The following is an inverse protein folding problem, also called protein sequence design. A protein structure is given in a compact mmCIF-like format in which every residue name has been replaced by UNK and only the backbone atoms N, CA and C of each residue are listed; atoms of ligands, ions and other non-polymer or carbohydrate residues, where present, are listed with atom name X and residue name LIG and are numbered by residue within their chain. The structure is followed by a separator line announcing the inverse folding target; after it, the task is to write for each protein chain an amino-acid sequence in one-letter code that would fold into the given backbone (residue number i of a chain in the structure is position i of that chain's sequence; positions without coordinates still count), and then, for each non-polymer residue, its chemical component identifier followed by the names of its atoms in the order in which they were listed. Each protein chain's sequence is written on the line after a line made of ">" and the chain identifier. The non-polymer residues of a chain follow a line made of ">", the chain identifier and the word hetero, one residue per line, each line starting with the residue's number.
data_IF_118784601435
#
_entry.id   IF_118784601435
#
_cell.length_a   1.000
_cell.length_b   1.000
_cell.length_c   1.000
_cell.angle_alpha   90.00
_cell.angle_beta   90.00
_cell.angle_gamma   90.00
#
_symmetry.space_group_name_H-M   'P 1'
#
loop_
_entity.id
_entity.type
_entity.pdbx_description
1 polymer ?
#
# COMPACT_ATOMS: atom_id res chain seq x y z
N UNK A 1 -18.40 -7.54 9.36
CA UNK A 1 -18.81 -6.12 9.33
C UNK A 1 -17.21 -5.27 9.04
N UNK A 2 -16.98 -4.79 8.10
CA UNK A 2 -15.86 -4.09 7.47
C UNK A 2 -15.69 -2.80 8.27
N UNK A 3 -13.82 -3.00 8.67
CA UNK A 3 -13.38 -1.82 9.92
C UNK A 3 -13.36 -0.53 8.93
N UNK A 4 -13.23 0.77 9.92
CA UNK A 4 -12.06 1.62 9.07
C UNK A 4 -10.64 1.38 9.71
N UNK A 5 -9.64 2.33 9.44
CA UNK A 5 -8.54 2.34 9.55
C UNK A 5 -7.92 3.81 10.29
N UNK A 6 -7.70 3.63 11.66
CA UNK A 6 -7.94 5.24 12.53
C UNK A 6 -6.60 4.85 12.94
N UNK A 7 -5.79 6.16 13.09
CA UNK A 7 -4.25 6.40 13.77
C UNK A 7 -4.79 6.88 15.43
N UNK A 8 -4.29 6.44 16.01
CA UNK A 8 -4.69 6.52 17.61
C UNK A 8 -3.28 7.75 18.01
N UNK A 9 -3.67 8.88 19.12
CA UNK A 9 -2.48 9.42 19.32
C UNK A 9 -3.20 9.37 21.02
N UNK A 10 -1.12 8.68 21.70
CA UNK A 10 -1.34 8.78 23.08
C UNK A 10 -1.10 9.83 23.93
N UNK A 11 -1.51 10.10 24.86
CA UNK A 11 -1.01 11.28 25.57
C UNK A 11 -0.16 10.60 26.77
N UNK A 12 0.61 11.19 27.49
CA UNK A 12 1.57 10.70 28.63
C UNK A 12 0.67 9.99 29.48
N UNK A 13 -0.04 9.55 29.98
CA UNK A 13 -0.69 8.70 30.99
C UNK A 13 -1.52 8.08 29.80
N UNK A 14 -1.04 7.50 28.52
CA UNK A 14 -1.72 6.47 27.80
C UNK A 14 -3.26 6.56 27.25
N UNK A 15 -3.64 7.86 27.74
CA UNK A 15 -4.92 8.06 27.32
C UNK A 15 -5.09 8.31 25.93
N UNK A 16 -6.20 8.09 24.47
CA UNK A 16 -5.99 8.57 23.54
C UNK A 16 -5.92 9.99 23.57
N UNK A 17 -5.53 10.62 23.03
CA UNK A 17 -5.74 12.32 23.56
C UNK A 17 -6.52 12.66 21.19
N UNK A 18 -5.89 11.67 20.38
CA UNK A 18 -6.54 11.97 19.27
C UNK A 18 -6.73 10.95 18.28
N UNK A 19 -7.93 10.78 17.95
CA UNK A 19 -8.55 10.30 16.45
C UNK A 19 -8.30 10.75 15.07
N UNK A 20 -7.55 9.95 14.27
CA UNK A 20 -7.39 10.46 12.76
C UNK A 20 -8.02 9.22 12.21
N UNK A 21 -9.20 9.24 11.74
CA UNK A 21 -9.74 8.45 10.51
C UNK A 21 -9.07 8.63 9.13
N UNK A 22 -8.18 7.45 9.47
CA UNK A 22 -7.15 7.44 8.00
C UNK A 22 -7.83 6.69 6.35
N UNK A 23 -8.58 6.17 6.85
CA UNK A 23 -8.97 5.26 6.14
C UNK A 23 -11.07 4.59 5.87
N UNK A 24 -11.70 4.80 5.31
CA UNK A 24 -12.67 4.07 5.17
C UNK A 24 -13.26 2.96 4.01
N UNK A 25 -13.72 1.38 3.85
CA UNK A 25 -14.02 1.13 3.29
C UNK A 25 -14.73 1.62 1.83
N UNK A 26 -14.12 1.43 0.81
CA UNK A 26 -14.07 2.23 -0.59
C UNK A 26 -13.31 3.74 -0.79
N UNK A 27 -12.64 3.87 0.26
CA UNK A 27 -11.39 4.90 0.23
C UNK A 27 -10.02 4.66 -0.59
N UNK A 28 -9.99 5.23 -1.56
CA UNK A 28 -9.32 4.88 -2.79
C UNK A 28 -7.70 5.67 -2.28
N UNK A 29 -6.78 5.36 -2.72
CA UNK A 29 -4.79 5.56 -2.58
C UNK A 29 -4.25 5.50 -3.55
N UNK A 30 -3.10 6.10 -3.84
CA UNK A 30 -2.16 5.79 -4.33
C UNK A 30 -0.95 5.90 -3.74
N UNK A 31 -0.10 4.81 -4.01
CA UNK A 31 1.18 3.68 -3.24
C UNK A 31 2.30 4.49 -4.47
N UNK A 32 3.31 4.92 -4.02
CA UNK A 32 4.34 5.32 -5.04
C UNK A 32 5.95 5.15 -4.41
N UNK A 33 6.35 4.18 -5.07
CA UNK A 33 7.95 3.41 -4.18
C UNK A 33 8.17 2.88 -4.99
N UNK A 34 9.38 2.23 -4.34
CA UNK A 34 9.95 0.98 -4.61
C UNK A 34 9.35 -0.41 -3.64
N UNK A 35 9.11 -1.38 -4.48
CA UNK A 35 8.37 -3.31 -4.12
C UNK A 35 9.83 -3.14 -3.18
N UNK A 36 9.52 -3.74 -1.57
CA UNK A 36 10.28 -4.29 -0.76
C UNK A 36 10.57 -5.58 -0.12
N UNK A 37 9.53 -5.98 -0.74
CA UNK A 37 8.81 -7.33 -0.19
C UNK A 37 7.92 -8.13 -1.49
N UNK A 38 7.91 -9.23 -1.61
CA UNK A 38 7.09 -10.22 -2.48
C UNK A 38 6.59 -11.52 -2.10
N UNK A 39 5.32 -11.71 -1.89
CA UNK A 39 4.85 -13.04 -1.41
C UNK A 39 3.50 -13.54 -2.52
N UNK A 40 4.05 -14.13 -3.94
CA UNK A 40 3.20 -14.36 -4.82
C UNK A 40 1.97 -15.55 -4.28
N UNK A 41 2.57 -16.27 -3.32
CA UNK A 41 1.51 -17.29 -3.08
C UNK A 41 0.17 -16.78 -2.26
N UNK A 42 0.51 -15.51 -1.32
CA UNK A 42 -0.36 -14.55 -0.97
C UNK A 42 -0.82 -13.27 -1.50
N UNK A 43 -0.41 -12.93 -2.67
CA UNK A 43 -0.40 -11.82 -3.63
C UNK A 43 -0.10 -10.41 -2.80
N UNK A 44 0.28 -11.01 -2.24
CA UNK A 44 1.31 -9.53 -0.99
C UNK A 44 2.32 -8.79 -2.13
N UNK A 45 2.68 -7.53 -1.94
CA UNK A 45 3.54 -7.04 -1.86
C UNK A 45 3.93 -6.05 -0.54
N UNK A 46 5.06 -5.49 -0.31
CA UNK A 46 5.34 -4.43 0.59
C UNK A 46 6.29 -3.01 -0.12
N UNK A 47 5.57 -2.03 -0.22
CA UNK A 47 5.91 -0.78 -0.97
C UNK A 47 6.24 0.19 0.10
N UNK A 48 7.96 0.83 0.03
CA UNK A 48 8.09 1.96 0.62
C UNK A 48 7.37 3.20 -0.38
N UNK A 49 6.43 3.74 0.26
CA UNK A 49 5.98 4.51 -0.49
C UNK A 49 6.52 6.53 0.02
N UNK A 50 6.91 6.80 -1.06
CA UNK A 50 7.52 8.17 -1.14
C UNK A 50 6.89 9.36 -0.48
N UNK A 51 5.83 9.41 -0.47
CA UNK A 51 4.91 10.72 0.36
C UNK A 51 5.03 10.70 1.57
N UNK A 52 5.29 9.50 1.84
CA UNK A 52 5.25 9.48 3.78
C UNK A 52 6.41 8.87 4.43
N UNK A 53 7.11 8.02 4.03
CA UNK A 53 8.23 7.12 4.08
C UNK A 53 7.86 6.07 4.61
N UNK A 54 6.30 5.59 4.75
CA UNK A 54 6.04 4.14 5.64
C UNK A 54 5.83 3.23 4.59
N UNK A 55 5.90 2.36 5.00
CA UNK A 55 6.02 0.63 4.04
C UNK A 55 4.27 0.44 4.22
N UNK A 56 3.76 -0.03 2.87
CA UNK A 56 2.65 -0.52 3.03
C UNK A 56 2.23 -1.85 2.16
N UNK A 57 1.44 -2.64 3.04
CA UNK A 57 1.07 -4.13 2.80
C UNK A 57 -0.01 -3.55 1.55
N UNK A 58 0.10 -4.22 0.50
CA UNK A 58 -1.20 -3.90 -0.74
C UNK A 58 -1.03 -5.71 -1.64
N UNK A 59 -2.76 -5.62 -1.40
CA UNK A 59 -3.02 -6.98 -2.03
C UNK A 59 -3.20 -7.07 -3.52
N UNK A 60 -3.10 -7.85 -4.05
CA UNK A 60 -2.94 -7.84 -5.69
C UNK A 60 -4.30 -9.15 -5.91
N UNK A 61 -4.54 -9.41 -5.13
CA UNK A 61 -5.77 -10.49 -5.82
C UNK A 61 -6.35 -10.00 -7.08
N UNK A 62 -7.00 -9.16 -7.79
CA UNK A 62 -7.54 -8.65 -8.67
C UNK A 62 -6.55 -8.34 -9.74
N UNK A 63 -5.68 -8.49 -9.94
CA UNK A 63 -4.34 -7.62 -11.02
C UNK A 63 -3.81 -9.13 -11.63
N UNK A 64 -3.60 -8.13 -13.03
CA UNK A 64 -3.86 -9.19 -14.27
C UNK A 64 -2.39 -10.25 -13.83
N UNK A 65 -2.59 -11.52 -14.07
CA UNK A 65 -1.04 -12.42 -14.36
C UNK A 65 0.15 -11.54 -14.98
N UNK A 66 -0.13 -11.28 -16.14
CA UNK A 66 1.26 -10.59 -16.65
C UNK A 66 2.05 -9.56 -16.02
N UNK A 67 0.87 -8.78 -14.99
CA UNK A 67 1.69 -7.80 -14.32
C UNK A 67 2.16 -8.48 -13.17
N UNK A 68 1.56 -9.37 -12.37
CA UNK A 68 2.58 -9.96 -11.58
C UNK A 68 3.85 -10.81 -11.53
N UNK A 69 3.99 -11.18 -13.23
CA UNK A 69 5.46 -11.79 -13.65
C UNK A 69 6.11 -10.80 -13.91
N UNK A 70 5.44 -9.24 -13.74
CA UNK A 70 6.54 -7.81 -13.43
C UNK A 70 7.46 -8.02 -12.22
N UNK A 71 6.33 -7.78 -11.42
CA UNK A 71 6.81 -7.80 -10.10
C UNK A 71 8.02 -8.39 -9.21
N UNK A 72 8.86 -8.03 -8.81
CA UNK A 72 9.86 -8.41 -8.13
C UNK A 72 10.95 -7.07 -6.94
N UNK A 73 11.04 -7.60 -6.03
CA UNK A 73 11.45 -6.90 -4.79
C UNK A 73 12.70 -5.73 -5.65
N UNK A 74 12.87 -4.51 -5.25
CA UNK A 74 13.51 -3.61 -5.86
C UNK A 74 13.03 -2.26 -7.26
N UNK A 75 11.77 -3.12 -7.48
CA UNK A 75 11.43 -2.52 -8.64
C UNK A 75 11.26 -1.27 -8.55
N UNK A 76 10.65 0.37 -9.42
CA UNK A 76 9.57 1.18 -8.58
C UNK A 76 7.95 1.04 -9.63
N UNK A 77 7.18 1.22 -8.90
CA UNK A 77 5.86 1.26 -9.19
C UNK A 77 4.71 2.19 -8.44
N UNK A 78 4.12 2.81 -9.27
CA UNK A 78 2.80 3.12 -8.90
C UNK A 78 1.83 2.61 -8.92
N UNK A 79 1.02 2.42 -7.77
CA UNK A 79 -0.28 1.68 -8.21
C UNK A 79 -1.47 2.55 -7.57
N UNK A 80 -2.68 1.88 -7.68
CA UNK A 80 -3.80 2.14 -7.64
C UNK A 80 -4.62 1.19 -6.07
N UNK A 81 -5.18 1.51 -4.82
CA UNK A 81 -5.61 0.48 -4.16
C UNK A 81 -6.85 1.47 -3.49
N UNK A 82 -7.54 0.35 -3.37
CA UNK A 82 -8.73 0.39 -2.51
C UNK A 82 -8.95 -0.07 -1.34
N UNK A 83 -8.95 0.48 -0.26
CA UNK A 83 -9.31 -0.16 0.88
C UNK A 83 -10.36 -0.43 1.42
N UNK A 84 -10.78 -1.65 1.53
CA UNK A 84 -11.21 -2.83 1.34
C UNK A 84 -12.20 -2.98 3.18
N UNK A 85 -11.82 -2.05 4.11
CA UNK A 85 -12.19 -2.32 5.16
C UNK A 85 -11.47 -3.19 6.33
N UNK A 86 -10.15 -4.05 5.53
CA UNK A 86 -9.22 -4.90 6.13
C UNK A 86 -7.54 -4.66 6.08
N UNK A 87 -7.78 -4.27 4.36
CA UNK A 87 -6.41 -4.00 3.59
C UNK A 87 -6.50 -3.28 2.35
N UNK A 88 -5.49 -3.05 1.88
CA UNK A 88 -5.61 -1.97 0.65
C UNK A 88 -5.07 -3.41 -0.30
N UNK A 89 -6.37 -3.21 -1.02
CA UNK A 89 -6.63 -4.12 -2.90
C UNK A 89 -6.22 -3.17 -3.95
N UNK A 90 -5.26 -3.39 -4.68
CA UNK A 90 -4.54 -3.10 -5.79
C UNK A 90 -5.23 -3.22 -6.93
N UNK A 91 -5.71 -2.03 -7.75
CA UNK A 91 -6.63 -1.69 -8.86
C UNK A 91 -6.17 -2.02 -10.06
N UNK A 92 -4.62 -1.21 -9.90
CA UNK A 92 -3.71 -1.05 -11.09
C UNK A 92 -2.35 -0.64 -10.41
N UNK A 93 -1.58 -1.33 -11.52
CA UNK A 93 -0.15 -1.09 -11.08
C UNK A 93 0.57 -0.91 -12.70
N UNK A 94 1.31 0.36 -12.10
CA UNK A 94 2.28 0.74 -13.61
C UNK A 94 3.75 0.89 -12.83
N UNK A 95 4.80 0.29 -13.67
CA UNK A 95 6.23 -0.19 -13.67
C UNK A 95 6.59 1.52 -13.97
N UNK A 96 7.39 2.01 -13.14
CA UNK A 96 8.58 3.20 -13.25
C UNK A 96 9.29 2.59 -13.98
N UNK A 97 9.95 3.20 -14.58
CA UNK A 97 11.08 3.20 -15.65
C UNK A 97 12.31 3.78 -14.91
N UNK A 98 13.36 2.61 -14.15
CA UNK A 98 14.40 3.16 -13.45
C UNK A 98 15.17 4.56 -14.37
N UNK A 99 15.29 5.24 -13.66
CA UNK A 99 16.04 6.80 -14.30
C UNK A 99 17.47 6.14 -14.35
N UNK A 100 17.27 6.00 -15.57
CA UNK A 100 19.04 6.00 -16.49
C UNK A 100 19.73 7.77 -15.36
N UNK A 101 20.12 7.52 -14.75
CA UNK A 101 21.37 8.75 -14.75
C UNK A 101 22.24 8.65 -15.54
N UNK A 102 22.06 9.68 -16.30
CA UNK A 102 23.44 10.17 -17.77
C UNK A 102 24.89 9.97 -16.82
#
# INVERSE_FOLDING_TARGET
>A
MVGALVALKFGAQRQVSEITLLATPGSVFTFAGQVTYLDLSRRLIAIANRSDNQNYDVYMDAVAPNVLRQLREGVNVSLSAVFDGTRYAARSVDFQAASSKP
#
